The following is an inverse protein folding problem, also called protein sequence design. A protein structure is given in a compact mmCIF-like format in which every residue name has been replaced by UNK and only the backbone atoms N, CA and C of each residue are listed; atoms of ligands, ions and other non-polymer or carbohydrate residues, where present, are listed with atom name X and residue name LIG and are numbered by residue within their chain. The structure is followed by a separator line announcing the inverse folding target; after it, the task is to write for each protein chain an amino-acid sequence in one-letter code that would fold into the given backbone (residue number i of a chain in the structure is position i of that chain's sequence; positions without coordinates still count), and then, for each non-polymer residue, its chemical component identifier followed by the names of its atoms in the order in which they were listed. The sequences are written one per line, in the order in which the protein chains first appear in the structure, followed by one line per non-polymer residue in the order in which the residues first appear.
data_IF_814652536030
#
_entry.id   IF_814652536030
#
_cell.length_a   1.000
_cell.length_b   1.000
_cell.length_c   1.000
_cell.angle_alpha   90.00
_cell.angle_beta   90.00
_cell.angle_gamma   90.00
#
_symmetry.space_group_name_H-M   'P 1'
#
loop_
_entity.id
_entity.type
_entity.pdbx_description
1 polymer ?
#
# COMPACT_ATOMS: atom_id res chain seq x y z
N UNK A 1 13.35 33.15 32.35
CA UNK A 1 14.49 33.29 31.08
C UNK A 1 14.38 32.27 30.09
N UNK A 2 13.89 32.77 29.24
CA UNK A 2 13.02 31.44 27.72
C UNK A 2 14.88 31.55 26.91
N UNK A 3 14.87 30.24 27.01
CA UNK A 3 15.64 29.30 26.05
C UNK A 3 15.13 29.49 24.37
N UNK A 4 16.17 30.31 23.75
CA UNK A 4 15.95 30.32 22.22
C UNK A 4 16.88 29.21 21.93
N UNK A 5 16.01 28.36 21.31
CA UNK A 5 16.32 27.36 20.42
C UNK A 5 16.77 27.86 19.10
N UNK A 6 18.36 28.36 18.94
CA UNK A 6 18.60 28.48 17.50
C UNK A 6 18.66 27.18 16.40
N UNK A 7 17.43 28.01 15.60
CA UNK A 7 17.64 26.60 14.26
C UNK A 7 18.87 27.25 12.99
N UNK A 8 19.99 26.06 12.92
CA UNK A 8 21.30 26.56 12.26
C UNK A 8 20.59 25.72 10.87
N UNK A 9 20.75 26.50 9.69
CA UNK A 9 20.38 26.58 8.39
C UNK A 9 21.48 26.22 7.89
N UNK A 10 21.74 24.41 7.54
CA UNK A 10 22.91 24.37 6.46
C UNK A 10 22.01 24.18 5.22
N UNK A 11 22.25 24.60 4.38
CA UNK A 11 22.32 24.58 3.03
C UNK A 11 22.55 23.55 2.27
N UNK A 12 22.48 23.01 1.85
CA UNK A 12 22.41 21.62 0.90
C UNK A 12 21.84 21.78 -0.59
N UNK A 13 23.16 21.13 -1.45
CA UNK A 13 23.00 21.71 -2.85
C UNK A 13 21.87 21.05 -3.40
N UNK A 14 21.35 21.71 -4.68
CA UNK A 14 20.20 21.30 -5.56
C UNK A 14 20.89 19.99 -5.93
N UNK A 15 19.58 19.28 -6.34
CA UNK A 15 19.82 17.66 -6.80
C UNK A 15 19.87 16.70 -5.98
N UNK A 16 19.11 15.67 -6.20
CA UNK A 16 18.15 14.52 -6.02
C UNK A 16 17.22 14.34 -4.41
N UNK A 17 16.26 14.54 -4.38
CA UNK A 17 15.58 14.36 -3.02
C UNK A 17 14.56 13.15 -3.00
N UNK A 18 14.67 12.41 -1.92
CA UNK A 18 13.35 11.27 -1.78
C UNK A 18 12.26 11.99 -1.36
N UNK A 19 11.41 11.61 -2.45
CA UNK A 19 10.01 11.69 -1.53
C UNK A 19 9.37 13.31 -0.95
N UNK A 20 10.22 14.47 -0.80
CA UNK A 20 9.87 15.63 -0.55
C UNK A 20 9.98 16.63 -1.38
N UNK A 21 9.28 17.19 -1.48
CA UNK A 21 8.99 18.67 -1.96
C UNK A 21 8.83 19.60 -1.19
N UNK A 22 10.20 19.09 -0.14
CA UNK A 22 10.68 20.35 0.67
C UNK A 22 11.44 21.94 0.58
N UNK A 23 11.11 22.01 -1.25
CA UNK A 23 11.99 23.62 -1.58
C UNK A 23 10.84 24.28 -1.32
N UNK A 24 9.70 23.88 -1.16
CA UNK A 24 8.19 25.16 -0.78
C UNK A 24 7.56 24.96 0.73
N UNK A 25 7.87 24.38 1.17
CA UNK A 25 7.37 23.79 2.56
C UNK A 25 5.86 23.41 2.59
N UNK A 26 5.68 22.95 1.41
CA UNK A 26 4.18 21.99 0.78
C UNK A 26 4.60 20.21 0.71
N UNK A 27 3.81 19.61 1.38
CA UNK A 27 3.80 18.08 1.42
C UNK A 27 2.42 17.64 0.94
N UNK A 28 2.42 16.85 -0.39
CA UNK A 28 1.59 16.56 -0.68
C UNK A 28 1.19 14.87 -0.04
N UNK A 29 0.35 14.85 0.90
CA UNK A 29 -0.23 12.91 1.55
C UNK A 29 -0.95 12.82 0.34
N UNK A 30 -0.81 11.37 -0.45
CA UNK A 30 -2.12 10.71 -0.63
C UNK A 30 -2.46 9.72 0.42
N UNK A 31 -3.37 9.38 0.41
CA UNK A 31 -3.99 8.45 1.45
C UNK A 31 -5.45 7.36 0.76
N UNK A 32 -6.04 6.41 0.98
CA UNK A 32 -6.84 5.73 0.67
C UNK A 32 -8.19 6.32 0.46
N UNK A 33 -8.97 6.05 -1.07
CA UNK A 33 -10.09 6.55 -1.57
C UNK A 33 -11.05 6.90 -0.43
N UNK A 34 -11.52 5.56 0.19
CA UNK A 34 -12.41 5.84 1.69
C UNK A 34 -12.13 6.78 3.07
N UNK A 35 -10.87 6.77 2.97
CA UNK A 35 -9.91 7.68 4.34
C UNK A 35 -10.06 9.40 4.07
N UNK A 36 -10.15 9.63 2.68
CA UNK A 36 -9.56 11.11 2.46
C UNK A 36 -10.32 12.54 3.09
N UNK A 37 -11.32 12.55 3.31
CA UNK A 37 -12.15 13.18 4.26
C UNK A 37 -11.85 13.38 5.74
N UNK A 38 -11.83 11.89 6.57
CA UNK A 38 -11.53 11.64 7.53
C UNK A 38 -10.21 11.71 8.06
N UNK A 39 -9.10 11.79 7.30
CA UNK A 39 -7.50 12.36 7.54
C UNK A 39 -7.70 13.34 7.40
N UNK A 40 -8.44 14.43 6.42
CA UNK A 40 -8.16 15.70 6.40
C UNK A 40 -8.34 16.48 7.73
N UNK A 41 -9.42 15.91 8.00
CA UNK A 41 -10.45 16.53 9.54
C UNK A 41 -9.75 15.92 10.89
N UNK A 42 -9.02 14.71 10.63
CA UNK A 42 -8.13 14.35 11.76
C UNK A 42 -6.85 15.55 11.95
N UNK A 43 -6.38 16.10 11.10
CA UNK A 43 -5.06 16.35 10.49
C UNK A 43 -6.06 17.88 11.15
N UNK A 44 -6.77 18.32 10.84
CA UNK A 44 -7.09 19.66 11.26
C UNK A 44 -7.38 19.70 12.98
N UNK A 45 -8.07 19.35 13.39
CA UNK A 45 -8.39 18.14 14.71
C UNK A 45 -7.20 18.64 15.41
N UNK A 46 -6.49 17.69 15.01
CA UNK A 46 -4.88 18.16 16.11
C UNK A 46 -3.87 19.43 15.95
N UNK A 47 -3.91 20.20 14.68
CA UNK A 47 -3.90 21.25 14.73
C UNK A 47 -4.34 22.31 15.31
N UNK A 48 -5.76 22.51 15.51
CA UNK A 48 -6.68 23.72 16.03
C UNK A 48 -6.45 22.92 17.87
N UNK A 49 -6.69 22.03 18.03
CA UNK A 49 -7.06 21.67 19.61
C UNK A 49 -5.55 21.39 20.45
N UNK A 50 -4.71 20.52 20.04
CA UNK A 50 -3.42 20.09 20.88
C UNK A 50 -2.43 20.72 19.85
N UNK A 51 -2.19 21.63 19.14
CA UNK A 51 -0.85 21.99 18.29
C UNK A 51 -0.67 23.18 17.79
N UNK A 52 -1.81 24.23 18.28
CA UNK A 52 -2.01 25.74 18.00
C UNK A 52 -0.81 26.19 17.65
N UNK A 53 0.50 26.19 18.11
CA UNK A 53 1.90 26.93 18.03
C UNK A 53 1.89 26.40 16.80
N UNK A 54 1.93 25.10 15.83
CA UNK A 54 2.54 24.52 14.87
C UNK A 54 2.04 25.63 13.24
N UNK A 55 2.95 26.06 12.72
CA UNK A 55 2.65 26.57 11.68
C UNK A 55 2.77 25.86 10.35
N UNK A 56 1.21 24.99 10.44
CA UNK A 56 1.29 23.46 9.11
C UNK A 56 -0.61 24.18 9.07
N UNK A 57 -0.66 23.74 7.31
CA UNK A 57 -2.04 24.32 6.81
C UNK A 57 -2.27 23.41 6.68
N UNK A 58 -3.87 22.15 6.34
CA UNK A 58 -4.28 21.30 5.53
C UNK A 58 -4.85 22.21 4.44
N UNK A 59 -4.55 21.54 3.55
CA UNK A 59 -5.81 21.60 2.15
C UNK A 59 -5.86 20.22 1.45
N UNK A 60 -7.14 20.08 1.14
CA UNK A 60 -7.90 18.85 0.90
C UNK A 60 -7.89 19.09 -0.83
N UNK A 61 -7.05 18.24 -1.72
CA UNK A 61 -6.56 18.70 -2.91
C UNK A 61 -7.09 17.12 -3.86
N UNK A 62 -8.30 16.27 -3.13
CA UNK A 62 -8.42 15.42 -3.63
C UNK A 62 -9.42 15.35 -4.96
N UNK A 63 -10.16 16.12 -5.32
CA UNK A 63 -11.05 16.48 -6.78
C UNK A 63 -9.98 17.38 -7.78
N UNK A 64 -8.79 18.10 -7.25
CA UNK A 64 -8.28 19.09 -8.17
C UNK A 64 -7.59 18.23 -9.26
N UNK A 65 -6.86 16.98 -8.74
CA UNK A 65 -6.14 16.33 -9.61
C UNK A 65 -6.77 14.67 -10.23
N UNK A 66 -6.40 14.63 -11.24
CA UNK A 66 -6.80 13.33 -11.80
C UNK A 66 -5.45 12.45 -11.71
N UNK A 67 -5.45 11.31 -11.22
CA UNK A 67 -4.37 10.40 -11.68
C UNK A 67 -4.43 9.10 -12.34
N UNK A 68 -3.54 8.70 -12.98
CA UNK A 68 -3.31 7.23 -13.61
C UNK A 68 -1.94 7.00 -13.89
N UNK A 69 -2.34 5.51 -13.26
CA UNK A 69 -1.22 4.34 -12.94
C UNK A 69 -0.72 3.74 -14.31
N UNK A 70 0.33 3.60 -14.55
CA UNK A 70 0.60 3.20 -15.64
C UNK A 70 1.59 1.95 -15.04
N UNK A 71 1.52 0.70 -14.92
CA UNK A 71 2.20 -0.40 -14.50
C UNK A 71 2.74 -1.40 -15.47
N UNK A 72 3.44 -2.17 -15.47
CA UNK A 72 4.22 -2.87 -16.26
C UNK A 72 5.40 -3.11 -16.62
N UNK A 73 5.91 -4.03 -17.28
CA UNK A 73 7.54 -3.56 -17.51
C UNK A 73 7.50 -2.73 -18.75
N UNK A 74 6.81 -2.41 -19.60
CA UNK A 74 6.53 -1.22 -20.92
C UNK A 74 6.06 -0.23 -20.23
N UNK A 75 5.99 0.08 -18.84
CA UNK A 75 5.07 1.47 -18.40
C UNK A 75 6.48 2.70 -18.77
N UNK A 76 8.02 2.42 -18.57
CA UNK A 76 8.49 3.64 -19.34
C UNK A 76 8.62 3.54 -20.90
N UNK A 77 8.08 2.67 -21.62
CA UNK A 77 8.13 2.80 -22.96
C UNK A 77 6.79 3.70 -23.14
N UNK A 78 6.01 3.40 -22.97
CA UNK A 78 4.27 4.06 -23.00
C UNK A 78 4.57 5.52 -22.52
N UNK A 79 5.37 5.61 -21.60
CA UNK A 79 4.86 6.98 -21.67
C UNK A 79 6.37 8.09 -21.93
N UNK A 80 7.31 7.16 -22.51
CA UNK A 80 8.59 7.62 -23.02
C UNK A 80 7.70 8.49 -24.64
N UNK A 81 7.05 7.58 -24.82
CA UNK A 81 6.42 8.15 -26.33
C UNK A 81 5.45 9.15 -26.64
N UNK A 82 5.28 9.48 -25.36
CA UNK A 82 4.47 10.97 -24.88
C UNK A 82 5.78 12.47 -25.08
N UNK A 83 6.79 11.64 -24.59
CA UNK A 83 8.07 12.56 -24.43
C UNK A 83 7.39 13.87 -23.35
N UNK A 84 8.59 15.35 -23.56
CA UNK A 84 8.40 16.25 -22.68
C UNK A 84 9.04 16.44 -21.23
N UNK A 85 9.43 15.04 -20.74
CA UNK A 85 9.96 14.48 -19.53
C UNK A 85 11.09 13.71 -19.75
N UNK A 86 11.99 13.60 -19.27
CA UNK A 86 12.98 12.49 -18.67
C UNK A 86 12.78 11.37 -17.62
N UNK A 87 12.44 10.84 -17.86
CA UNK A 87 11.59 9.79 -16.97
C UNK A 87 12.28 8.70 -16.62
N UNK A 88 13.95 8.20 -17.54
CA UNK A 88 14.33 7.26 -17.35
C UNK A 88 14.86 6.58 -16.11
N UNK A 89 15.27 5.65 -16.01
CA UNK A 89 15.73 5.06 -14.57
C UNK A 89 16.47 5.94 -14.05
N UNK A 90 17.83 6.41 -14.13
CA UNK A 90 18.23 7.25 -13.68
C UNK A 90 18.04 8.77 -13.55
N UNK A 91 16.96 9.67 -14.25
CA UNK A 91 16.18 10.61 -13.67
C UNK A 91 15.12 10.51 -12.65
N UNK A 92 14.69 9.35 -13.10
CA UNK A 92 13.33 9.18 -12.02
C UNK A 92 13.75 7.74 -10.90
N UNK A 93 14.45 8.10 -9.90
CA UNK A 93 15.10 6.58 -9.03
C UNK A 93 13.42 6.36 -7.90
N UNK A 94 13.18 5.06 -7.52
CA UNK A 94 12.28 4.45 -6.81
C UNK A 94 11.90 5.46 -5.92
N UNK A 95 10.63 5.51 -5.30
CA UNK A 95 10.23 6.79 -4.29
C UNK A 95 10.44 7.64 -4.90
N UNK A 96 10.61 8.25 -5.90
CA UNK A 96 10.90 9.75 -5.95
C UNK A 96 9.79 10.39 -7.14
N UNK A 97 9.30 11.61 -7.51
CA UNK A 97 8.81 12.34 -8.54
C UNK A 97 9.76 13.62 -8.85
N UNK A 98 8.72 13.55 -10.48
CA UNK A 98 9.21 14.93 -11.11
C UNK A 98 8.01 15.85 -11.50
N UNK A 99 8.09 16.87 -11.80
CA UNK A 99 7.19 18.22 -12.22
C UNK A 99 7.88 18.17 -13.87
N UNK A 100 6.74 18.62 -14.44
CA UNK A 100 7.31 18.76 -15.47
C UNK A 100 6.27 18.97 -16.63
N UNK A 101 6.21 19.19 -18.28
CA UNK A 101 4.97 19.41 -19.12
C UNK A 101 5.44 17.71 -19.84
N UNK A 102 4.83 16.80 -19.63
CA UNK A 102 4.53 15.62 -20.04
C UNK A 102 3.26 15.79 -21.66
N UNK A 103 4.54 15.14 -23.12
CA UNK A 103 3.47 15.36 -24.03
C UNK A 103 3.76 16.86 -25.03
N UNK A 104 4.56 17.27 -24.11
CA UNK A 104 4.38 19.18 -24.09
C UNK A 104 3.04 19.22 -24.33
N UNK A 105 1.98 18.98 -23.28
CA UNK A 105 0.48 19.09 -23.34
C UNK A 105 0.29 19.13 -21.53
N UNK A 106 0.36 18.33 -21.00
CA UNK A 106 0.21 17.95 -19.86
C UNK A 106 1.23 18.44 -18.61
N UNK A 107 0.43 19.39 -18.10
CA UNK A 107 1.18 19.41 -16.74
C UNK A 107 1.04 18.37 -15.39
N UNK A 108 1.80 18.39 -15.57
CA UNK A 108 2.40 16.58 -14.81
C UNK A 108 3.01 16.42 -13.42
N UNK A 109 2.55 15.94 -12.83
CA UNK A 109 3.17 15.87 -11.94
C UNK A 109 3.55 13.64 -11.59
N UNK A 110 4.49 13.27 -11.85
CA UNK A 110 4.89 11.72 -12.54
C UNK A 110 5.75 11.78 -11.22
N UNK A 111 5.22 10.45 -10.52
CA UNK A 111 5.52 9.63 -8.82
C UNK A 111 6.14 8.05 -9.20
N UNK A 112 7.18 7.53 -9.51
CA UNK A 112 7.69 6.27 -9.86
C UNK A 112 7.54 5.15 -8.07
N UNK A 113 5.94 5.46 -7.88
CA UNK A 113 5.45 4.28 -7.05
C UNK A 113 5.04 3.34 -7.28
N UNK A 114 4.78 2.18 -6.78
CA UNK A 114 4.39 0.75 -7.50
C UNK A 114 3.34 0.20 -6.12
N UNK A 115 2.03 -0.02 -6.81
CA UNK A 115 1.29 -0.80 -6.04
C UNK A 115 1.31 -2.36 -6.21
N UNK A 116 1.77 -2.79 -7.80
CA UNK A 116 1.42 -3.86 -8.29
C UNK A 116 3.02 -5.14 -7.78
N UNK A 117 3.87 -3.96 -7.27
CA UNK A 117 5.37 -4.86 -7.41
C UNK A 117 5.87 -4.57 -8.83
N UNK A 118 5.78 -4.19 -9.97
CA UNK A 118 6.13 -4.05 -10.93
C UNK A 118 6.47 -2.33 -11.24
N UNK A 119 7.37 -2.12 -12.44
CA UNK A 119 7.86 -0.77 -12.86
C UNK A 119 6.41 -0.10 -12.98
N UNK A 120 6.26 0.34 -12.50
CA UNK A 120 4.68 1.77 -12.21
C UNK A 120 5.03 3.21 -12.12
N UNK A 121 4.71 3.95 -12.51
CA UNK A 121 4.52 5.32 -13.01
C UNK A 121 3.13 6.00 -12.48
N UNK A 122 2.41 6.81 -11.49
CA UNK A 122 1.38 7.33 -11.03
C UNK A 122 1.47 8.82 -11.60
N UNK A 123 0.90 9.58 -12.81
CA UNK A 123 0.87 10.39 -13.58
C UNK A 123 -0.35 11.56 -13.05
N UNK A 124 -0.24 12.22 -12.42
CA UNK A 124 -0.44 13.28 -11.61
C UNK A 124 -1.16 14.40 -12.59
N UNK A 125 -2.43 15.00 -12.94
CA UNK A 125 -2.47 16.20 -13.47
C UNK A 125 -4.00 16.90 -13.00
N UNK A 126 -3.96 18.14 -13.63
CA UNK A 126 -5.29 18.88 -12.87
C UNK A 126 -6.23 18.18 -13.87
N UNK A 127 -7.66 17.87 -12.63
CA UNK A 127 -8.81 16.86 -12.97
C UNK A 127 -9.23 16.84 -14.39
N UNK A 128 -9.48 18.06 -14.86
CA UNK A 128 -10.14 18.53 -16.38
C UNK A 128 -9.47 18.03 -17.19
N UNK A 129 -7.90 17.77 -17.60
CA UNK A 129 -7.07 16.90 -18.60
C UNK A 129 -6.98 15.35 -18.00
N UNK A 130 -7.82 15.18 -17.37
CA UNK A 130 -7.62 13.64 -17.46
C UNK A 130 -8.09 12.74 -17.98
N UNK A 131 -9.37 13.01 -18.95
CA UNK A 131 -9.66 12.29 -19.85
C UNK A 131 -8.92 12.17 -20.95
N UNK A 132 -8.49 13.37 -21.64
CA UNK A 132 -7.16 13.41 -22.15
C UNK A 132 -5.93 12.91 -22.34
N UNK A 133 -5.29 12.89 -20.82
CA UNK A 133 -3.98 12.04 -20.58
C UNK A 133 -4.67 10.37 -20.98
N UNK A 134 -5.78 9.95 -20.64
CA UNK A 134 -5.99 8.52 -20.44
C UNK A 134 -6.00 8.43 -21.93
N UNK A 135 -7.06 8.77 -22.53
CA UNK A 135 -6.67 9.14 -24.17
C UNK A 135 -5.49 8.93 -24.76
N UNK A 136 -4.46 9.57 -24.38
CA UNK A 136 -3.31 10.05 -24.47
C UNK A 136 -2.33 8.92 -24.47
N UNK A 137 -2.05 8.09 -23.40
CA UNK A 137 -1.95 6.99 -22.72
C UNK A 137 -2.71 5.49 -23.90
N UNK A 138 -4.02 5.45 -23.96
CA UNK A 138 -4.20 4.31 -24.20
C UNK A 138 -3.34 3.77 -25.93
N UNK A 139 -3.90 5.17 -26.63
CA UNK A 139 -3.10 5.72 -27.97
C UNK A 139 -1.60 5.16 -28.03
N UNK A 140 -1.06 5.47 -27.25
CA UNK A 140 0.76 5.50 -27.06
C UNK A 140 1.28 4.19 -26.57
N UNK A 141 0.38 3.26 -25.75
CA UNK A 141 0.42 1.87 -25.73
C UNK A 141 0.01 1.15 -26.39
N UNK A 142 -0.72 1.28 -27.38
CA UNK A 142 -1.57 0.75 -28.35
C UNK A 142 -0.70 -0.87 -28.76
N UNK A 143 0.53 -0.59 -28.68
CA UNK A 143 1.69 -1.45 -29.66
C UNK A 143 2.12 -1.99 -28.30
N UNK A 144 2.21 -1.56 -26.89
CA UNK A 144 2.54 -2.57 -26.11
C UNK A 144 1.38 -3.89 -25.83
N UNK A 145 0.29 -3.58 -25.96
CA UNK A 145 -0.98 -4.42 -25.57
C UNK A 145 -1.27 -4.07 -24.09
N UNK A 146 -1.30 -2.04 -24.28
CA UNK A 146 -1.79 -1.48 -23.31
C UNK A 146 -3.45 -1.98 -22.76
N UNK A 147 -3.59 -2.58 -21.34
CA UNK A 147 -4.92 -3.09 -21.14
C UNK A 147 -5.56 -2.37 -19.88
N UNK A 148 -6.38 -1.72 -19.62
CA UNK A 148 -7.03 -0.55 -18.83
C UNK A 148 -7.52 -2.05 -17.68
N UNK A 149 -7.05 -1.83 -16.60
CA UNK A 149 -7.87 -2.39 -15.39
C UNK A 149 -8.28 -1.48 -14.72
N UNK A 150 -9.15 -2.27 -13.64
CA UNK A 150 -10.02 -1.73 -12.61
C UNK A 150 -9.26 -2.26 -11.14
N UNK A 151 -10.59 -2.23 -9.77
CA UNK A 151 -9.90 -2.60 -8.76
C UNK A 151 -9.73 -3.63 -8.50
N UNK A 152 -10.51 -4.62 -8.96
CA UNK A 152 -10.19 -6.21 -8.59
C UNK A 152 -8.53 -6.62 -9.19
N UNK A 153 -8.43 -6.02 -10.45
CA UNK A 153 -6.94 -6.56 -10.82
C UNK A 153 -5.84 -5.89 -10.30
N UNK A 154 -6.27 -4.68 -9.43
CA UNK A 154 -5.09 -4.10 -8.87
C UNK A 154 -5.22 -4.86 -7.46
N UNK A 155 -6.31 -4.92 -7.12
CA UNK A 155 -6.11 -6.17 -5.45
C UNK A 155 -5.85 -7.25 -5.84
N UNK A 156 -5.46 -8.37 -6.61
CA UNK A 156 -4.94 -9.58 -7.34
C UNK A 156 -3.05 -8.79 -7.53
N UNK A 157 -3.24 -8.14 -7.74
CA UNK A 157 -1.45 -7.55 -8.29
C UNK A 157 -0.87 -6.96 -6.80
N UNK A 158 -1.23 -6.51 -6.01
CA UNK A 158 -1.29 -6.02 -4.69
C UNK A 158 -0.90 -7.08 -3.74
N UNK A 159 -2.00 -8.26 -3.56
CA UNK A 159 -2.03 -9.67 -3.27
C UNK A 159 -0.91 -10.39 -3.19
N UNK A 160 -0.45 -10.58 -4.55
CA UNK A 160 0.48 -11.47 -5.15
C UNK A 160 1.92 -10.35 -4.06
N UNK A 161 2.09 -9.43 -3.90
CA UNK A 161 3.02 -8.80 -3.48
C UNK A 161 2.85 -8.49 -2.01
N UNK A 162 1.84 -9.36 -1.41
CA UNK A 162 1.53 -9.23 0.32
C UNK A 162 1.24 -7.48 0.79
N UNK A 163 1.09 -6.65 -0.06
CA UNK A 163 0.47 -5.41 0.01
C UNK A 163 -0.89 -5.23 0.68
N UNK A 164 -0.70 -4.29 2.13
CA UNK A 164 -2.22 -4.31 2.80
C UNK A 164 -3.04 -3.15 1.79
N UNK A 165 -3.83 -3.99 2.25
CA UNK A 165 -5.22 -2.68 1.77
C UNK A 165 -6.23 -2.25 2.98
N UNK A 166 -5.99 -1.07 3.24
CA UNK A 166 -6.89 -0.43 4.86
C UNK A 166 -8.16 -0.65 4.35
N UNK A 167 -8.87 -1.58 5.73
CA UNK A 167 -9.88 -2.11 5.37
C UNK A 167 -10.04 -3.28 5.43
N UNK A 168 -9.07 -4.70 4.91
CA UNK A 168 -8.86 -5.71 4.70
C UNK A 168 -8.51 -6.10 5.40
N UNK A 169 -6.98 -5.78 5.33
CA UNK A 169 -6.11 -6.32 6.05
C UNK A 169 -6.38 -5.97 7.71
N UNK A 170 -7.28 -4.69 7.48
CA UNK A 170 -7.36 -3.93 9.36
C UNK A 170 -8.64 -3.70 9.11
N UNK A 171 -9.19 -4.05 10.70
CA UNK A 171 -10.56 -3.71 11.19
C UNK A 171 -10.82 -3.01 12.47
N UNK A 172 -9.43 -2.08 12.30
CA UNK A 172 -9.75 -1.21 13.43
C UNK A 172 -9.26 -1.85 15.00
N UNK A 173 -8.74 -3.32 14.70
CA UNK A 173 -8.56 -3.87 15.98
C UNK A 173 -6.81 -4.46 15.72
N UNK A 174 -6.17 -4.17 14.34
CA UNK A 174 -4.65 -4.45 14.04
C UNK A 174 -4.41 -3.57 13.76
N UNK A 175 -2.61 -3.60 14.56
CA UNK A 175 -1.77 -2.67 14.62
C UNK A 175 -0.52 -3.35 13.44
N UNK A 176 -0.01 -1.86 12.78
CA UNK A 176 1.50 -2.09 12.47
C UNK A 176 2.35 -3.45 12.24
N UNK A 177 2.52 -3.47 13.87
CA UNK A 177 3.19 -4.81 14.39
C UNK A 177 2.54 -6.34 13.19
N UNK A 178 1.38 -6.27 13.62
CA UNK A 178 0.31 -7.52 13.16
C UNK A 178 0.96 -7.68 11.59
N UNK A 179 0.59 -6.81 10.75
CA UNK A 179 1.00 -6.39 9.51
C UNK A 179 2.29 -6.84 8.62
N UNK A 180 3.52 -7.07 9.81
CA UNK A 180 5.04 -7.02 9.50
C UNK A 180 5.48 -5.94 8.94
N UNK A 181 5.04 -5.08 9.45
CA UNK A 181 5.12 -3.41 9.01
C UNK A 181 5.94 -2.32 10.39
N UNK A 182 6.59 -3.11 11.03
CA UNK A 182 7.42 -2.91 12.54
C UNK A 182 8.43 -1.99 11.41
N UNK A 183 8.95 -1.87 10.71
CA UNK A 183 9.89 -1.47 10.04
C UNK A 183 9.59 0.25 9.70
N UNK A 184 7.81 0.63 9.83
CA UNK A 184 7.83 1.84 9.09
C UNK A 184 7.56 2.56 11.10
N UNK A 185 7.57 1.60 11.87
CA UNK A 185 7.29 2.52 13.00
C UNK A 185 8.69 3.07 13.79
N UNK A 186 8.71 4.12 13.88
CA UNK A 186 10.18 5.16 14.24
C UNK A 186 10.24 4.71 15.09
N UNK A 187 12.11 3.99 15.69
CA UNK A 187 12.34 3.81 16.88
C UNK A 187 12.52 4.80 17.67
N UNK A 188 13.48 5.75 16.44
CA UNK A 188 14.20 6.97 16.85
C UNK A 188 13.26 8.45 17.56
N UNK A 189 12.32 8.93 17.04
CA UNK A 189 11.15 9.84 17.26
C UNK A 189 10.73 9.69 18.66
N UNK A 190 11.03 10.78 19.98
CA UNK A 190 10.43 10.60 21.21
C UNK A 190 8.96 10.16 21.25
N UNK A 191 8.17 10.49 20.04
CA UNK A 191 6.53 10.17 20.00
C UNK A 191 6.08 10.64 19.03
N UNK A 192 4.80 10.16 19.04
CA UNK A 192 3.71 9.99 18.01
C UNK A 192 2.67 9.37 18.46
N UNK A 193 1.74 9.86 17.49
CA UNK A 193 0.07 9.39 17.75
C UNK A 193 -0.30 7.94 17.71
N UNK A 194 -0.20 7.24 19.05
CA UNK A 194 -0.65 5.92 19.47
C UNK A 194 0.56 4.78 19.77
N UNK A 195 2.19 5.56 19.75
CA UNK A 195 3.11 5.37 20.02
C UNK A 195 2.82 4.70 21.45
N UNK A 196 2.35 5.28 22.59
CA UNK A 196 1.73 4.48 23.73
C UNK A 196 0.97 3.77 24.16
N UNK A 197 -0.12 3.46 22.60
CA UNK A 197 -0.62 2.91 23.11
C UNK A 197 -0.05 0.88 22.80
N UNK A 198 0.63 1.52 21.62
CA UNK A 198 1.70 -0.07 21.62
C UNK A 198 2.05 -1.02 22.64
N UNK A 199 2.59 -0.31 24.03
CA UNK A 199 3.32 -0.79 24.64
C UNK A 199 2.15 -1.47 25.70
N UNK A 200 0.72 -1.54 25.60
CA UNK A 200 -0.13 -1.67 26.46
C UNK A 200 -0.34 -2.88 26.53
N UNK A 201 -0.19 -4.17 27.26
CA UNK A 201 -0.34 -5.79 27.44
C UNK A 201 -0.81 -6.28 26.15
N UNK A 202 -2.19 -5.77 25.44
CA UNK A 202 -2.51 -6.40 24.92
C UNK A 202 -2.28 -6.28 23.37
N UNK A 203 -1.76 -5.21 23.16
CA UNK A 203 -1.13 -4.72 22.35
C UNK A 203 0.43 -5.01 22.00
N UNK A 204 1.13 -5.38 22.81
CA UNK A 204 2.65 -6.20 23.08
C UNK A 204 2.17 -7.75 23.08
N UNK A 205 1.34 -8.34 23.36
CA UNK A 205 1.00 -9.67 23.41
C UNK A 205 1.79 -10.62 22.13
N UNK A 206 2.31 -11.47 22.30
CA UNK A 206 2.66 -12.18 21.33
C UNK A 206 1.91 -13.24 20.51
N UNK A 207 0.34 -13.04 21.04
CA UNK A 207 -0.62 -13.88 20.97
C UNK A 207 -1.64 -13.33 19.81
N UNK A 208 -1.11 -11.82 19.69
CA UNK A 208 -1.59 -11.29 18.45
C UNK A 208 -1.83 -12.06 16.78
N UNK A 209 -2.91 -11.67 16.59
CA UNK A 209 -3.22 -12.38 14.83
C UNK A 209 -1.88 -11.70 13.85
N UNK A 210 -1.39 -12.56 13.25
CA UNK A 210 -0.31 -11.48 12.07
C UNK A 210 -0.38 -12.18 10.75
N UNK A 211 -0.51 -11.08 10.25
CA UNK A 211 -0.38 -11.04 8.67
C UNK A 211 0.76 -12.55 8.03
N UNK A 212 0.09 -12.98 7.06
CA UNK A 212 0.60 -14.39 6.43
C UNK A 212 0.10 -14.32 5.10
N UNK A 213 0.92 -15.21 4.47
CA UNK A 213 0.03 -15.41 2.85
C UNK A 213 -0.60 -17.05 3.10
N UNK A 214 -1.39 -17.43 2.70
CA UNK A 214 -2.03 -18.87 2.76
C UNK A 214 -1.76 -19.39 1.07
N UNK A 215 -1.56 -20.45 0.68
CA UNK A 215 -1.30 -21.28 -0.82
C UNK A 215 -2.29 -22.21 -0.31
N UNK A 216 -3.89 -22.62 -1.06
CA UNK A 216 -4.04 -23.66 -1.06
C UNK A 216 -3.33 -24.83 -1.85
N UNK A 217 -3.56 -26.31 -0.94
CA UNK A 217 -2.76 -27.28 -1.53
C UNK A 217 -3.76 -28.00 -2.63
N UNK A 218 -4.66 -27.82 -2.71
CA UNK A 218 -5.10 -27.48 -4.31
C UNK A 218 -5.42 -26.91 -5.32
N UNK A 219 -5.03 -25.74 -5.16
CA UNK A 219 -4.80 -24.75 -6.23
C UNK A 219 -6.28 -23.84 -6.24
N UNK A 220 -7.07 -24.15 -5.48
CA UNK A 220 -8.97 -23.46 -5.54
C UNK A 220 -8.15 -22.42 -4.59
N UNK A 221 -9.12 -21.44 -5.47
CA UNK A 221 -9.71 -20.11 -4.18
C UNK A 221 -10.19 -20.08 -3.15
N UNK A 222 -9.74 -19.93 -1.24
CA UNK A 222 -10.61 -19.59 -1.20
C UNK A 222 -11.55 -18.84 -0.75
N UNK A 223 -13.00 -19.18 0.26
CA UNK A 223 -13.83 -17.87 0.16
C UNK A 223 -13.38 -16.86 1.07
N UNK A 224 -13.91 -15.85 0.84
CA UNK A 224 -13.29 -14.41 1.13
C UNK A 224 -14.08 -14.34 2.63
N UNK A 225 -13.08 -13.64 3.86
CA UNK A 225 -14.03 -14.14 5.69
C UNK A 225 -14.10 -15.02 5.92
N UNK A 226 -13.42 -16.44 5.35
CA UNK A 226 -13.06 -17.69 5.61
C UNK A 226 -12.61 -18.08 6.96
N UNK A 227 -13.13 -18.68 7.83
CA UNK A 227 -12.14 -18.54 9.30
C UNK A 227 -10.98 -19.68 9.12
N UNK A 228 -9.85 -19.48 9.78
CA UNK A 228 -8.78 -20.44 10.14
C UNK A 228 -9.44 -21.50 11.28
N UNK A 229 -9.44 -22.45 11.09
CA UNK A 229 -9.99 -23.46 12.16
C UNK A 229 -9.06 -23.36 13.36
N UNK A 230 -9.29 -23.51 14.43
CA UNK A 230 -8.26 -23.77 15.50
C UNK A 230 -8.97 -25.87 16.41
N UNK A 231 -8.04 -25.90 16.79
CA UNK A 231 -8.82 -27.18 17.70
C UNK A 231 -9.42 -26.80 18.63
N UNK A 232 -10.80 -28.12 18.63
CA UNK A 232 -11.61 -28.12 19.46
C UNK A 232 -12.69 -26.96 19.55
N UNK A 233 -13.79 -27.09 20.46
CA UNK A 233 -14.90 -26.66 20.07
C UNK A 233 -14.79 -25.27 21.80
N UNK A 234 -15.57 -24.23 21.54
CA UNK A 234 -16.01 -23.43 22.38
C UNK A 234 -16.84 -23.74 23.21
N UNK A 235 -17.38 -22.63 24.65
CA UNK A 235 -18.15 -23.31 25.36
C UNK A 235 -19.22 -23.33 25.01
N UNK A 236 -20.10 -22.59 23.67
CA UNK A 236 -21.18 -22.82 22.99
C UNK A 236 -21.24 -23.64 21.85
N UNK A 237 -20.35 -24.83 22.06
CA UNK A 237 -19.96 -25.58 20.87
C UNK A 237 -19.83 -25.39 19.57
N UNK A 238 -19.19 -24.45 19.18
CA UNK A 238 -18.43 -23.75 18.18
C UNK A 238 -17.05 -24.29 18.02
N UNK A 239 -17.09 -24.72 16.74
CA UNK A 239 -15.39 -24.90 16.49
C UNK A 239 -14.70 -23.55 16.59
N UNK A 240 -13.65 -23.97 17.42
CA UNK A 240 -12.53 -22.34 17.71
C UNK A 240 -12.13 -21.80 16.54
N UNK A 241 -11.71 -20.59 15.95
CA UNK A 241 -10.94 -20.13 15.54
C UNK A 241 -9.45 -19.42 15.60
N UNK A 242 -8.79 -19.71 14.92
CA UNK A 242 -7.28 -19.31 15.37
C UNK A 242 -6.76 -18.22 14.05
N UNK A 243 -7.89 -17.51 13.06
CA UNK A 243 -7.60 -16.43 11.98
C UNK A 243 -8.91 -16.60 11.05
N UNK A 244 -8.61 -15.46 10.07
CA UNK A 244 -9.22 -15.09 9.16
C UNK A 244 -9.08 -14.97 8.08
N UNK A 245 -9.38 -15.37 6.42
CA UNK A 245 -9.01 -14.64 5.59
C UNK A 245 -9.01 -13.55 5.31
N UNK A 246 -8.25 -12.61 4.52
CA UNK A 246 -8.76 -11.04 4.71
C UNK A 246 -8.76 -10.71 3.66
N UNK A 247 -8.35 -11.30 2.49
CA UNK A 247 -8.23 -11.29 0.83
C UNK A 247 -7.82 -12.57 0.65
N UNK A 248 -8.57 -12.99 -1.33
CA UNK A 248 -8.51 -14.45 -1.57
C UNK A 248 -8.80 -14.07 -3.08
N UNK A 249 -8.00 -14.25 -3.92
CA UNK A 249 -7.95 -14.46 -5.35
C UNK A 249 -7.51 -15.55 -6.11
N UNK A 250 -7.69 -15.32 -7.41
CA UNK A 250 -7.21 -16.72 -8.48
C UNK A 250 -5.89 -15.85 -8.83
N UNK A 251 -4.62 -16.00 -8.41
CA UNK A 251 -3.22 -15.38 -9.28
C UNK A 251 -3.19 -16.03 -10.30
N UNK A 252 -3.26 -15.32 -11.69
CA UNK A 252 -2.34 -15.81 -13.11
C UNK A 252 -1.12 -15.37 -13.10
N UNK A 253 -0.52 -15.09 -12.32
CA UNK A 253 0.40 -14.90 -12.20
C UNK A 253 0.97 -16.06 -11.63
N UNK A 254 0.78 -16.83 -10.81
CA UNK A 254 1.06 -18.32 -10.16
C UNK A 254 0.29 -19.53 -10.66
N UNK A 255 -0.87 -19.76 -11.36
CA UNK A 255 -1.99 -20.36 -11.94
C UNK A 255 -2.21 -20.81 -10.61
N UNK A 256 -2.88 -20.49 -9.58
CA UNK A 256 -3.61 -20.80 -8.43
C UNK A 256 -3.83 -20.08 -7.16
N UNK A 257 -4.96 -20.13 -6.52
CA UNK A 257 -5.43 -19.77 -5.51
C UNK A 257 -4.68 -19.01 -4.57
N UNK A 258 -4.58 -18.10 -4.05
CA UNK A 258 -3.98 -17.13 -2.91
C UNK A 258 -5.00 -16.88 -2.45
N UNK A 259 -3.96 -16.62 -0.77
CA UNK A 259 -4.67 -15.26 0.23
C UNK A 259 -3.65 -15.06 0.98
N UNK A 260 -4.17 -13.81 1.50
CA UNK A 260 -3.78 -13.65 2.70
C UNK A 260 -4.73 -13.59 4.07
N UNK A 261 -4.07 -13.20 5.15
CA UNK A 261 -4.85 -13.74 6.30
C UNK A 261 -4.00 -13.18 7.62
N UNK A 262 -5.14 -12.52 8.51
CA UNK A 262 -4.63 -12.76 10.01
C UNK A 262 -4.57 -14.01 11.00
N UNK A 263 -3.44 -14.59 10.99
CA UNK A 263 -3.60 -15.76 12.01
C UNK A 263 -2.64 -15.43 13.13
N UNK A 264 -3.31 -16.38 14.09
CA UNK A 264 -2.80 -16.39 15.94
C UNK A 264 -1.23 -16.61 15.72
N UNK A 265 -0.38 -16.04 16.40
CA UNK A 265 0.99 -16.47 16.05
C UNK A 265 1.46 -17.02 14.90
N UNK A 266 1.03 -16.27 13.70
CA UNK A 266 1.41 -16.25 12.03
C UNK A 266 2.53 -16.76 11.69
N UNK A 267 3.64 -15.53 12.63
CA UNK A 267 4.73 -15.89 12.02
C UNK A 267 5.61 -17.37 12.42
N UNK A 268 5.53 -17.56 13.80
CA UNK A 268 5.90 -18.61 13.96
C UNK A 268 5.19 -20.04 13.13
N UNK A 269 4.68 -20.26 12.77
CA UNK A 269 3.89 -20.92 11.84
C UNK A 269 4.15 -21.17 10.72
N UNK A 270 5.13 -20.96 9.94
CA UNK A 270 5.61 -20.81 8.46
C UNK A 270 5.60 -22.00 8.10
N UNK A 271 5.51 -23.25 6.83
CA UNK A 271 4.81 -24.09 6.62
C UNK A 271 3.96 -24.72 6.88
N UNK A 272 3.38 -24.25 8.29
CA UNK A 272 2.37 -25.78 8.70
C UNK A 272 0.87 -25.32 7.43
N UNK A 273 0.44 -26.43 7.94
CA UNK A 273 -1.13 -26.59 7.04
C UNK A 273 -1.84 -26.12 8.04
N UNK A 274 -2.81 -25.52 7.54
CA UNK A 274 -4.12 -24.97 8.65
C UNK A 274 -5.47 -25.42 7.62
N UNK A 275 -6.28 -25.83 8.04
CA UNK A 275 -7.66 -25.78 7.88
C UNK A 275 -8.25 -24.61 7.74
N UNK A 276 -9.49 -23.97 6.33
CA UNK A 276 -9.98 -23.31 6.12
C UNK A 276 -11.68 -23.49 5.79
N UNK A 277 -12.02 -22.71 6.54
CA UNK A 277 -13.94 -23.06 6.63
C UNK A 277 -14.24 -22.91 5.24
N UNK A 278 -15.20 -23.77 5.07
CA UNK A 278 -16.11 -23.94 3.29
C UNK A 278 -17.05 -23.54 3.77
N UNK A 279 -18.40 -22.84 3.03
CA UNK A 279 -19.66 -22.89 3.35
C UNK A 279 -20.06 -24.28 2.76
N UNK A 280 -21.07 -25.45 3.37
CA UNK A 280 -21.76 -25.96 2.89
C UNK A 280 -20.17 -27.81 2.32
N UNK A 281 -19.23 -27.20 2.21
CA UNK A 281 -18.28 -28.20 2.17
C UNK A 281 -17.26 -28.66 3.32
N UNK A 282 -16.36 -29.29 3.26
CA UNK A 282 -15.46 -29.83 4.04
C UNK A 282 -14.56 -28.62 3.91
N UNK A 283 -13.41 -28.48 4.83
CA UNK A 283 -12.30 -27.38 5.10
C UNK A 283 -11.69 -27.79 4.23
N UNK A 284 -10.72 -26.66 3.46
CA UNK A 284 -10.09 -26.45 2.60
C UNK A 284 -8.16 -26.42 3.30
N UNK A 285 -7.28 -26.94 2.93
CA UNK A 285 -6.59 -27.58 3.19
C UNK A 285 -4.99 -26.51 2.59
N UNK A 286 -4.58 -25.33 3.57
CA UNK A 286 -3.73 -24.32 2.96
C UNK A 286 -2.25 -24.23 3.80
N UNK A 287 -1.55 -23.97 3.03
CA UNK A 287 0.37 -23.80 3.93
C UNK A 287 0.25 -22.63 4.50
N UNK A 288 0.55 -22.68 5.60
CA UNK A 288 1.09 -20.95 5.67
C UNK A 288 2.36 -20.10 5.12
N UNK A 289 2.45 -19.45 4.74
CA UNK A 289 3.57 -18.74 4.30
C UNK A 289 3.92 -16.92 4.18
N UNK A 290 5.70 -17.09 3.49
CA UNK A 290 5.07 -15.55 3.55
C UNK A 290 4.42 -14.62 2.43
N UNK A 291 3.24 -13.62 2.98
CA UNK A 291 2.63 -13.10 3.03
C UNK A 291 3.01 -12.21 1.08
N UNK A 292 4.58 -12.51 0.96
CA UNK A 292 4.75 -11.98 -0.23
C UNK A 292 4.89 -13.10 -0.91
N UNK A 293 4.02 -13.39 -1.82
CA UNK A 293 3.95 -14.74 -2.61
C UNK A 293 4.60 -14.53 -4.04
N UNK A 294 4.70 -13.64 -4.69
CA UNK A 294 5.59 -12.95 -6.30
C UNK A 294 6.50 -12.34 -6.07
N UNK A 295 7.76 -12.53 -6.71
CA UNK A 295 8.60 -11.85 -6.74
C UNK A 295 9.32 -10.64 -5.38
N UNK A 296 9.46 -12.08 -4.16
CA UNK A 296 9.87 -11.26 -2.86
C UNK A 296 11.69 -10.55 -3.04
N UNK A 297 11.96 -10.73 -3.98
CA UNK A 297 13.29 -10.02 -3.91
C UNK A 297 13.02 -8.22 -4.78
N UNK A 298 11.83 -8.35 -5.22
CA UNK A 298 11.53 -7.02 -6.31
C UNK A 298 12.12 -6.74 -7.04
N UNK A 299 13.03 -7.55 -7.85
CA UNK A 299 13.53 -7.54 -9.02
C UNK A 299 13.00 -7.08 -10.19
N UNK A 300 11.39 -6.93 -10.23
CA UNK A 300 11.00 -6.47 -11.53
C UNK A 300 10.25 -5.12 -10.79
N UNK A 301 10.77 -4.68 -9.82
CA UNK A 301 10.01 -3.41 -9.54
C UNK A 301 10.77 -1.85 -10.62
N UNK A 302 12.28 -2.24 -11.53
CA UNK A 302 12.97 -1.38 -11.91
C UNK A 302 12.80 -1.72 -13.31
N UNK A 303 11.65 -3.04 -14.23
CA UNK A 303 11.92 -2.94 -15.23
C UNK A 303 13.10 -3.54 -15.67
#
# INVERSE_FOLDING_TARGET
MPLRADVQRERVPVGRRRGRAAERGHLALPYDDRGADRIHAHMEDWLQTEWHGWKVYTANMTEQWAQIAVAGPRARDVIAKLGGMDLSREALPFMTFAEGTLGNRFQARVHRISFSGELSYEIAVPAGQGLALWEALMEAGREFGVTPYGTEAMHVLRAEKGYVMIGEETDGTVIPQDLNLGWAISKKKPDFLGKRAQMRTFMASPDRWQLVGLETLDGSVLPEGAYILGVGENANGQRNTEGRITSTYFSATLDRGIAMALLHRGGDRMGQTVQVSRRGGDPVPARVVDPVLFDKAGERLNG
#
